data_IF_045319013016
#
_entry.id   IF_045319013016
#
_cell.length_a   1.000
_cell.length_b   1.000
_cell.length_c   1.000
_cell.angle_alpha   90.00
_cell.angle_beta   90.00
_cell.angle_gamma   90.00
#
_symmetry.space_group_name_H-M   'P 1'
#
loop_
_entity.id
_entity.type
_entity.pdbx_description
1 polymer ?
#
# COMPACT_ATOMS: atom_id res chain seq x y z
N UNK A 1 -1.67 -1.38 8.79
CA UNK A 1 -2.63 -2.61 7.84
C UNK A 1 -1.89 -3.68 6.98
N UNK A 2 -1.93 -4.82 7.45
CA UNK A 2 -1.41 -5.65 6.62
C UNK A 2 -2.08 -5.63 5.11
N UNK A 3 -1.67 -7.01 4.32
CA UNK A 3 -2.39 -7.38 2.99
C UNK A 3 -3.50 -7.55 3.15
N UNK A 4 -3.42 -8.76 4.54
CA UNK A 4 -4.57 -9.38 4.18
C UNK A 4 -6.23 -8.82 4.95
N UNK A 5 -5.47 -7.86 6.14
CA UNK A 5 -6.40 -6.68 6.47
C UNK A 5 -7.29 -5.82 5.00
N UNK A 6 -6.57 -5.44 4.27
CA UNK A 6 -6.49 -4.57 3.25
C UNK A 6 -7.10 -4.87 2.54
N UNK A 7 -7.00 -6.63 1.86
CA UNK A 7 -7.90 -6.96 1.12
C UNK A 7 -9.32 -7.97 2.15
N UNK A 8 -9.74 -7.63 3.26
CA UNK A 8 -10.59 -8.47 3.68
C UNK A 8 -11.53 -7.12 3.89
N UNK A 9 -10.60 -5.63 4.14
CA UNK A 9 -11.86 -4.31 4.35
C UNK A 9 -12.24 -3.92 3.00
N UNK A 10 -11.41 -4.26 1.42
CA UNK A 10 -11.92 -4.17 0.47
C UNK A 10 -12.96 -4.75 -0.06
N UNK A 11 -13.37 -6.27 0.61
CA UNK A 11 -14.62 -6.59 -0.07
C UNK A 11 -15.41 -6.39 1.06
N UNK A 12 -15.53 -5.66 2.34
CA UNK A 12 -16.67 -5.14 2.82
C UNK A 12 -17.14 -3.60 2.08
N UNK A 13 -16.40 -3.70 0.97
CA UNK A 13 -16.91 -2.89 0.53
C UNK A 13 -18.22 -3.00 -0.50
N UNK A 14 -19.00 -2.19 -1.79
CA UNK A 14 -19.42 -2.30 -2.30
C UNK A 14 -18.88 -3.24 -3.87
N UNK A 15 -19.30 -4.39 -4.21
CA UNK A 15 -18.59 -4.41 -5.69
C UNK A 15 -18.36 -3.85 -7.06
N UNK A 16 -19.27 -2.83 -7.27
CA UNK A 16 -19.02 -1.58 -7.85
C UNK A 16 -18.93 -0.24 -7.56
N UNK A 17 -18.05 0.46 -8.56
CA UNK A 17 -18.13 2.21 -7.93
C UNK A 17 -19.43 2.92 -8.18
N UNK A 18 -20.39 2.26 -9.34
CA UNK A 18 -21.47 2.57 -8.74
C UNK A 18 -22.35 1.82 -8.13
N UNK A 19 -22.29 3.04 -7.15
CA UNK A 19 -23.11 2.83 -5.80
C UNK A 19 -22.40 3.17 -4.05
N UNK A 20 -21.24 3.21 -4.49
CA UNK A 20 -20.13 3.68 -3.67
C UNK A 20 -20.55 5.33 -3.22
N UNK A 21 -21.06 5.50 -1.48
CA UNK A 21 -20.76 7.05 -1.37
C UNK A 21 -19.65 7.58 -1.38
N UNK A 22 -19.49 8.90 -1.40
CA UNK A 22 -18.15 9.46 -1.79
C UNK A 22 -17.20 9.22 -0.07
N UNK A 23 -17.80 8.72 1.19
CA UNK A 23 -17.13 7.93 1.91
C UNK A 23 -16.33 6.69 1.79
N UNK A 24 -17.74 5.70 1.31
CA UNK A 24 -16.75 4.47 0.73
C UNK A 24 -15.81 5.01 -0.15
N UNK A 25 -16.11 5.64 -1.32
CA UNK A 25 -15.09 5.93 -2.19
C UNK A 25 -13.51 6.05 -1.72
N UNK A 26 -13.24 7.02 -1.06
CA UNK A 26 -12.53 7.79 0.07
C UNK A 26 -11.67 6.81 0.86
N UNK A 27 -12.13 5.61 1.66
CA UNK A 27 -11.74 4.59 2.44
C UNK A 27 -11.09 3.54 1.25
N UNK A 28 -12.02 3.39 0.06
CA UNK A 28 -11.51 2.80 -1.01
C UNK A 28 -10.17 2.86 -1.37
N UNK A 29 -10.03 4.41 -1.72
CA UNK A 29 -8.78 5.25 -2.50
C UNK A 29 -7.83 4.81 -1.21
N UNK A 30 -8.49 5.19 0.08
CA UNK A 30 -7.18 5.31 1.01
C UNK A 30 -6.47 3.50 1.09
N UNK A 31 -7.33 2.76 1.42
CA UNK A 31 -7.29 1.38 1.51
C UNK A 31 -6.20 0.65 -0.02
N UNK A 32 -6.56 1.33 -0.95
CA UNK A 32 -5.63 1.21 -2.35
C UNK A 32 -4.31 1.66 -2.21
N UNK A 33 -4.39 3.05 -1.62
CA UNK A 33 -3.02 3.76 -0.91
C UNK A 33 -2.35 3.33 -0.38
N UNK A 34 -2.93 2.11 0.73
CA UNK A 34 -1.76 1.70 1.75
C UNK A 34 -1.40 0.26 1.28
N UNK A 35 -2.13 -0.15 0.12
CA UNK A 35 -1.59 -1.19 -0.49
C UNK A 35 -0.80 -1.32 -1.69
N UNK A 36 -0.51 -0.15 -1.69
CA UNK A 36 0.61 0.02 -2.98
C UNK A 36 1.82 0.51 -2.40
N UNK A 37 1.65 1.34 -1.16
CA UNK A 37 3.17 1.60 0.00
C UNK A 37 3.23 0.17 -0.15
N UNK A 38 2.77 -0.57 1.23
CA UNK A 38 3.15 -1.89 1.30
C UNK A 38 3.79 -2.62 0.28
N UNK A 39 3.39 -2.71 -0.42
CA UNK A 39 4.08 -3.14 -2.14
C UNK A 39 5.47 -2.66 -2.43
N UNK A 40 5.56 -1.27 -2.69
CA UNK A 40 6.91 -0.72 -2.47
C UNK A 40 8.13 -0.66 -1.42
N UNK A 41 7.58 -0.99 -0.07
CA UNK A 41 8.08 -1.82 1.45
C UNK A 41 8.81 -3.21 1.03
N UNK A 42 7.79 -3.67 0.47
CA UNK A 42 8.19 -5.28 0.46
C UNK A 42 9.25 -5.24 -0.73
N UNK A 43 9.60 -4.35 -1.59
CA UNK A 43 10.32 -4.31 -3.21
C UNK A 43 11.75 -2.99 -2.62
N UNK A 44 11.73 -2.78 -1.56
CA UNK A 44 12.74 -1.72 -0.83
C UNK A 44 12.50 -0.90 -1.61
N UNK A 45 11.35 -0.23 -2.66
CA UNK A 45 11.78 1.01 -3.09
C UNK A 45 10.57 2.08 -2.90
N UNK A 46 10.12 2.31 -1.84
CA UNK A 46 9.22 3.07 -0.89
C UNK A 46 9.60 4.13 -0.76
N UNK A 47 11.53 4.36 -0.67
CA UNK A 47 11.67 5.56 -0.53
C UNK A 47 11.92 6.60 -1.99
N UNK A 48 12.13 6.02 -2.72
CA UNK A 48 12.04 6.24 -4.17
C UNK A 48 10.55 6.65 -5.38
N UNK A 49 10.20 5.32 -5.02
CA UNK A 49 8.95 4.62 -6.11
C UNK A 49 7.55 6.12 -5.27
N UNK A 50 7.65 5.92 -4.05
CA UNK A 50 6.52 6.07 -3.47
C UNK A 50 6.51 7.43 -2.26
N UNK A 51 7.18 7.63 -1.46
CA UNK A 51 7.77 8.84 -0.74
C UNK A 51 8.70 8.70 -0.14
N UNK A 52 9.68 10.25 -0.60
CA UNK A 52 10.80 10.28 0.04
C UNK A 52 11.05 11.20 1.31
N UNK A 53 10.98 10.87 2.52
CA UNK A 53 10.63 11.60 3.59
C UNK A 53 11.49 12.70 3.48
N UNK A 54 13.11 12.25 3.18
CA UNK A 54 14.36 13.43 3.59
C UNK A 54 14.16 14.93 2.42
N UNK A 55 13.30 14.54 1.23
CA UNK A 55 12.93 15.62 -0.06
C UNK A 55 11.77 16.04 0.22
N UNK A 56 11.08 15.02 0.25
CA UNK A 56 9.57 15.56 0.76
C UNK A 56 8.66 14.94 -1.08
N UNK A 57 9.47 14.37 -1.60
CA UNK A 57 8.65 14.51 -2.91
C UNK A 57 7.79 12.87 -3.06
N UNK A 58 7.39 13.06 -3.79
CA UNK A 58 6.21 11.82 -4.23
C UNK A 58 6.90 11.20 -5.08
N UNK A 59 7.10 9.80 -5.81
CA UNK A 59 7.20 8.91 -6.46
C UNK A 59 6.30 8.99 -7.51
N UNK A 60 6.82 8.16 -8.70
CA UNK A 60 5.31 7.50 -9.53
C UNK A 60 3.86 7.14 -8.74
N UNK A 61 4.29 6.03 -7.60
CA UNK A 61 3.27 5.65 -7.70
C UNK A 61 2.21 6.49 -6.49
N UNK A 62 2.67 7.25 -5.86
CA UNK A 62 1.80 8.45 -5.09
C UNK A 62 1.09 9.25 -6.07
N UNK A 63 1.93 9.22 -7.36
CA UNK A 63 0.84 10.51 -7.70
C UNK A 63 -0.48 10.52 -7.87
N UNK A 64 -1.51 9.45 -8.40
CA UNK A 64 -2.76 9.31 -8.21
C UNK A 64 -3.18 9.79 -7.23
N UNK A 65 -2.79 8.85 -6.02
CA UNK A 65 -3.05 8.95 -4.63
C UNK A 65 -3.19 10.40 -3.90
N UNK A 66 -1.85 11.10 -4.33
CA UNK A 66 -1.96 12.54 -3.90
C UNK A 66 -3.14 13.35 -4.27
N UNK A 67 -3.19 13.21 -5.63
CA UNK A 67 -4.05 13.80 -6.70
C UNK A 67 -5.55 13.66 -6.11
N UNK A 68 -6.08 12.85 -5.65
CA UNK A 68 -7.30 12.11 -4.62
C UNK A 68 -7.95 12.36 -3.67
N UNK A 69 -6.51 11.99 -2.65
CA UNK A 69 -6.75 12.09 -1.11
C UNK A 69 -6.19 13.37 -0.31
N UNK A 70 -4.66 14.32 -1.57
CA UNK A 70 -4.59 14.97 -0.94
C UNK A 70 -3.25 14.66 -0.15
N UNK A 71 -2.34 15.29 -0.23
CA UNK A 71 -0.95 14.77 0.03
C UNK A 71 -0.44 14.74 1.95
N UNK A 72 -1.19 15.50 2.31
CA UNK A 72 -1.20 15.33 4.18
C UNK A 72 -1.40 13.93 4.06
N UNK A 73 -2.52 13.32 3.85
CA UNK A 73 -3.47 11.99 4.11
C UNK A 73 -2.36 10.89 3.43
N UNK A 74 -1.81 11.04 2.56
CA UNK A 74 -0.81 10.27 1.61
C UNK A 74 0.41 10.08 2.51
N UNK A 75 0.80 11.17 3.47
CA UNK A 75 2.09 10.72 4.24
C UNK A 75 1.78 10.16 5.38
N UNK A 76 -0.14 10.59 5.80
CA UNK A 76 0.02 10.43 7.08
C UNK A 76 0.04 8.25 6.92
N UNK A 77 -0.91 8.06 5.87
CA UNK A 77 -1.40 6.75 5.48
C UNK A 77 0.44 6.19 5.18
N UNK A 78 1.70 6.62 4.65
CA UNK A 78 2.89 6.66 4.52
C UNK A 78 3.56 5.88 5.94
N UNK A 79 3.65 6.95 6.75
CA UNK A 79 3.65 6.67 8.21
C UNK A 79 3.47 5.79 8.48
N UNK A 80 2.33 5.45 8.85
CA UNK A 80 1.41 4.37 9.16
C UNK A 80 1.88 2.91 8.71
N UNK A 81 1.95 2.95 7.54
CA UNK A 81 2.29 1.80 6.72
C UNK A 81 4.17 1.46 6.98
N UNK A 82 4.89 2.24 7.19
CA UNK A 82 6.21 2.21 7.89
C UNK A 82 6.33 1.73 9.24
N UNK A 83 5.34 2.00 10.04
CA UNK A 83 5.36 1.91 11.49
C UNK A 83 4.96 0.29 11.45
N UNK A 84 4.25 -0.26 10.88
CA UNK A 84 3.48 -1.45 10.92
C UNK A 84 4.22 -2.24 10.33
N UNK A 85 5.33 -2.07 8.80
CA UNK A 85 6.02 -3.14 8.25
C UNK A 85 7.48 -2.91 9.02
N UNK A 86 7.91 -1.82 9.79
CA UNK A 86 8.93 -2.29 10.21
C UNK A 86 9.16 -3.47 11.77
N UNK A 87 7.95 -3.87 11.70
CA UNK A 87 7.55 -5.38 12.55
C UNK A 87 7.82 -6.74 11.60
N UNK A 88 7.13 -6.13 10.28
CA UNK A 88 7.15 -7.20 9.56
C UNK A 88 8.30 -7.91 8.71
N UNK A 89 8.32 -9.02 8.56
CA UNK A 89 9.44 -9.54 7.60
C UNK A 89 9.58 -10.48 6.61
N UNK A 90 10.07 -9.69 5.40
CA UNK A 90 10.25 -10.31 4.44
C UNK A 90 10.78 -10.93 3.88
N UNK A 91 10.11 -11.97 2.65
CA UNK A 91 10.97 -13.69 2.67
C UNK A 91 11.40 -13.22 1.02
N UNK A 92 12.58 -12.89 0.47
CA UNK A 92 12.59 -12.83 -0.76
C UNK A 92 12.64 -14.34 -1.64
N UNK A 93 12.12 -13.78 -2.88
CA UNK A 93 12.35 -15.16 -3.94
C UNK A 93 11.09 -16.18 -3.72
N UNK A 94 10.22 -15.69 -3.39
CA UNK A 94 9.20 -16.98 -3.05
C UNK A 94 8.65 -17.72 -4.03
N UNK A 95 8.61 -16.99 -5.36
CA UNK A 95 7.84 -17.36 -6.27
C UNK A 95 8.80 -16.95 -7.56
N UNK A 96 8.81 -17.28 -8.86
CA UNK A 96 8.95 -16.61 -10.15
C UNK A 96 8.45 -17.50 -11.15
N UNK A 97 7.49 -15.85 -11.89
CA UNK A 97 6.52 -16.67 -12.95
C UNK A 97 7.31 -17.31 -14.16
N UNK A 98 6.51 -17.36 -15.23
CA UNK A 98 6.88 -17.58 -16.64
C UNK A 98 7.70 -16.37 -17.31
N UNK A 99 7.53 -15.52 -17.14
CA UNK A 99 8.07 -14.12 -17.02
C UNK A 99 9.45 -14.04 -17.00
N UNK A 100 9.87 -14.66 -15.67
CA UNK A 100 11.33 -14.34 -14.83
C UNK A 100 11.30 -13.07 -14.19
N UNK A 101 9.70 -12.89 -13.27
CA UNK A 101 9.53 -11.77 -12.29
C UNK A 101 9.11 -12.37 -10.93
N UNK A 102 10.41 -12.23 -10.10
CA UNK A 102 10.50 -12.89 -8.87
C UNK A 102 9.64 -12.17 -7.80
N UNK A 103 8.84 -12.48 -7.25
CA UNK A 103 7.94 -12.09 -6.03
C UNK A 103 8.45 -12.33 -5.17
N UNK A 104 8.42 -11.44 -3.62
CA UNK A 104 8.55 -11.26 -2.28
C UNK A 104 7.25 -11.69 -1.78
N UNK A 105 7.49 -12.46 -0.70
CA UNK A 105 6.21 -12.46 0.50
C UNK A 105 6.62 -11.58 1.89
N UNK A 106 5.58 -11.17 2.46
CA UNK A 106 5.69 -10.49 3.73
C UNK A 106 4.91 -11.21 4.84
N UNK A 107 5.62 -11.12 5.95
CA UNK A 107 5.18 -12.13 7.38
C UNK A 107 5.06 -10.84 8.17
N UNK A 108 3.82 -10.42 8.14
CA UNK A 108 3.27 -9.11 9.28
C UNK A 108 3.41 -9.69 10.54
N UNK A 109 3.50 -9.07 11.37
CA UNK A 109 3.44 -9.33 12.61
C UNK A 109 2.52 -9.98 13.37
N UNK A 110 1.59 -9.16 12.96
CA UNK A 110 -0.17 -9.40 13.38
C UNK A 110 -0.73 -10.74 12.74
N UNK A 111 -0.16 -11.48 11.99
CA UNK A 111 -0.30 -12.24 11.40
C UNK A 111 0.29 -13.52 11.56
N UNK A 112 1.59 -13.58 12.61
CA UNK A 112 1.89 -14.55 13.12
C UNK A 112 1.30 -15.02 13.92
#
# INVERSE_FOLDING_TARGET
MTGTQIEAAKKQLPFYFNGMTAAQRRQYEELDCRSMINSCLIYGSANYDFYNPKTGEFGQYARRHVKTLGEKTVIRLYREQCEDFSKATVVSGVYTDSEGCTYNSCIWADEQ
#
